data_IF_319616046201
#
_entry.id   IF_319616046201
#
_cell.length_a   1.000
_cell.length_b   1.000
_cell.length_c   1.000
_cell.angle_alpha   90.00
_cell.angle_beta   90.00
_cell.angle_gamma   90.00
#
_symmetry.space_group_name_H-M   'P 1'
#
loop_
_entity.id
_entity.type
_entity.pdbx_description
1 polymer ?
#
# COMPACT_ATOMS: atom_id res chain seq x y z
N UNK A 1 14.37 8.93 -8.62
CA UNK A 1 13.28 8.47 -7.80
C UNK A 1 13.56 9.50 -6.48
N UNK A 2 12.51 10.24 -6.54
CA UNK A 2 12.60 11.15 -5.44
C UNK A 2 11.91 10.52 -4.04
N UNK A 3 12.66 10.78 -3.19
CA UNK A 3 12.22 9.84 -1.57
C UNK A 3 11.54 11.29 -0.53
N UNK A 4 10.23 10.72 -0.22
CA UNK A 4 10.15 11.75 0.81
C UNK A 4 10.22 10.53 2.05
N UNK A 5 9.38 10.85 3.49
CA UNK A 5 9.30 10.28 4.51
C UNK A 5 7.93 11.10 5.21
N UNK A 6 7.48 10.09 5.82
CA UNK A 6 5.87 10.61 6.25
C UNK A 6 5.73 9.69 7.43
N UNK A 7 5.21 10.34 8.51
CA UNK A 7 4.93 9.33 9.64
C UNK A 7 3.10 8.43 9.31
N UNK A 8 3.23 7.32 9.73
CA UNK A 8 1.51 6.63 9.23
C UNK A 8 0.97 6.78 9.81
N UNK A 9 0.64 7.96 10.76
CA UNK A 9 -0.77 8.30 10.97
C UNK A 9 -0.74 9.23 9.90
N UNK A 10 -0.01 10.41 9.35
CA UNK A 10 -0.35 11.13 8.79
C UNK A 10 -0.37 10.29 7.27
N UNK A 11 0.31 9.83 6.91
CA UNK A 11 0.25 8.51 5.73
C UNK A 11 -1.24 8.52 5.63
N UNK A 12 -1.81 7.96 6.46
CA UNK A 12 -3.37 7.68 6.35
C UNK A 12 -4.12 8.39 6.61
N UNK A 13 -4.22 9.66 7.28
CA UNK A 13 -5.04 10.39 7.05
C UNK A 13 -4.53 10.85 5.50
N UNK A 14 -3.52 10.95 4.87
CA UNK A 14 -3.25 11.84 3.61
C UNK A 14 -3.95 10.30 2.21
N UNK A 15 -3.63 9.55 2.62
CA UNK A 15 -4.45 8.23 1.61
C UNK A 15 -5.80 8.46 1.44
N UNK A 16 -6.61 8.85 2.64
CA UNK A 16 -7.92 8.91 2.57
C UNK A 16 -8.42 10.73 1.83
N UNK A 17 -7.61 11.16 2.41
CA UNK A 17 -8.27 12.82 1.86
C UNK A 17 -7.38 13.33 0.41
N UNK A 18 -6.46 12.50 -0.02
CA UNK A 18 -5.76 12.72 -1.04
C UNK A 18 -5.07 11.29 -1.43
N UNK A 19 -5.29 10.83 -2.27
CA UNK A 19 -4.38 9.56 -2.50
C UNK A 19 -3.51 9.56 -3.95
N UNK A 20 -4.11 10.33 -4.40
CA UNK A 20 -2.75 11.28 -6.00
C UNK A 20 -1.80 11.19 -5.84
N UNK A 21 -1.51 11.91 -4.57
CA UNK A 21 -0.14 11.93 -3.95
C UNK A 21 0.95 11.57 -3.70
N UNK A 22 0.27 9.95 -3.85
CA UNK A 22 1.46 9.02 -3.59
C UNK A 22 1.61 7.96 -5.05
N UNK A 23 2.67 7.49 -5.40
CA UNK A 23 3.15 6.99 -6.49
C UNK A 23 3.34 5.18 -6.18
N UNK A 24 4.83 5.22 -5.27
CA UNK A 24 5.12 3.91 -4.56
C UNK A 24 5.87 4.21 -3.16
N UNK A 25 4.86 3.40 -1.92
CA UNK A 25 4.98 3.63 -0.63
C UNK A 25 5.68 2.19 0.04
N UNK A 26 7.07 2.57 0.58
CA UNK A 26 7.39 1.26 1.24
C UNK A 26 7.25 1.69 2.67
N UNK A 27 6.79 0.09 3.22
CA UNK A 27 6.78 0.09 4.43
C UNK A 27 7.25 -1.10 5.63
N UNK A 28 7.42 -1.70 6.82
CA UNK A 28 7.60 -2.22 7.40
C UNK A 28 6.29 -3.44 7.36
N UNK A 29 6.16 -3.98 7.39
CA UNK A 29 4.91 -5.18 7.06
C UNK A 29 3.75 -5.22 7.67
N UNK A 30 4.23 -4.46 9.49
CA UNK A 30 2.24 -4.40 10.17
C UNK A 30 1.96 -3.13 9.32
N UNK A 31 2.89 -1.81 9.34
CA UNK A 31 2.01 -0.82 8.61
C UNK A 31 1.79 -0.80 6.58
N UNK A 32 2.38 -2.00 5.87
CA UNK A 32 1.72 -2.16 5.10
C UNK A 32 0.53 -2.38 4.78
N UNK A 33 0.51 -3.46 5.87
CA UNK A 33 -1.03 -4.16 5.89
C UNK A 33 -2.08 -3.33 6.27
N UNK A 34 -1.83 -2.34 6.70
CA UNK A 34 -2.60 -1.11 6.82
C UNK A 34 -3.00 -0.10 5.99
N UNK A 35 -1.88 0.34 5.33
CA UNK A 35 -2.14 1.24 4.35
C UNK A 35 -2.76 0.57 3.10
N UNK A 36 -2.46 -1.17 2.83
CA UNK A 36 -2.61 -1.78 1.99
C UNK A 36 -4.38 -1.91 2.18
N UNK A 37 -4.99 -2.31 3.28
CA UNK A 37 -6.25 -2.31 3.72
C UNK A 37 -7.33 -0.64 3.24
N UNK A 38 -6.28 0.04 3.62
CA UNK A 38 -7.45 1.35 3.29
C UNK A 38 -6.81 1.78 2.03
N UNK A 39 -5.96 1.25 0.82
CA UNK A 39 -5.74 1.57 -0.27
C UNK A 39 -6.54 0.93 -1.48
N UNK A 40 -7.09 -0.51 -0.87
CA UNK A 40 -8.07 -1.55 -1.13
C UNK A 40 -9.67 -0.82 -0.57
N UNK A 41 -9.75 -0.02 0.16
CA UNK A 41 -10.98 0.08 0.51
C UNK A 41 -11.43 1.16 -0.21
N UNK A 42 -10.24 1.93 -0.63
CA UNK A 42 -10.76 3.66 -1.89
C UNK A 42 -10.93 3.05 -3.44
N UNK A 43 -10.91 1.73 -3.83
CA UNK A 43 -10.75 0.82 -4.26
C UNK A 43 -12.00 0.29 -5.20
N UNK A 44 -12.44 0.38 -4.15
CA UNK A 44 -13.78 -0.91 -4.31
C UNK A 44 -13.65 -2.49 -3.59
N UNK A 45 -13.12 -2.48 -2.02
CA UNK A 45 -12.26 -3.09 -1.54
C UNK A 45 -11.10 -4.71 -2.07
N UNK A 46 -11.13 -5.66 -1.19
CA UNK A 46 -10.42 -6.36 -1.46
C UNK A 46 -10.46 -7.77 -2.70
N UNK A 47 -11.75 -7.80 -3.02
CA UNK A 47 -12.17 -8.48 -3.86
C UNK A 47 -11.76 -7.91 -5.24
N UNK A 48 -11.24 -7.01 -5.41
CA UNK A 48 -10.38 -6.36 -6.39
C UNK A 48 -8.87 -6.20 -6.84
N UNK A 49 -8.49 -6.28 -5.69
CA UNK A 49 -7.21 -5.75 -5.71
C UNK A 49 -6.16 -6.96 -5.55
N UNK A 50 -5.28 -7.52 -6.73
CA UNK A 50 -3.69 -8.40 -7.07
C UNK A 50 -2.89 -8.15 -6.11
N UNK A 51 -2.69 -9.03 -5.47
CA UNK A 51 -1.14 -9.17 -4.95
C UNK A 51 -0.22 -10.04 -5.36
N UNK A 52 0.51 -9.44 -4.98
CA UNK A 52 2.19 -10.24 -5.66
C UNK A 52 3.16 -10.03 -4.16
N UNK A 53 3.78 -11.26 -4.04
CA UNK A 53 4.73 -11.36 -3.40
C UNK A 53 6.21 -11.68 -3.44
N UNK A 54 7.00 -11.33 -3.65
CA UNK A 54 8.16 -11.40 -4.24
C UNK A 54 9.28 -11.87 -3.12
N UNK A 55 10.08 -13.51 -3.73
CA UNK A 55 11.55 -13.74 -3.13
C UNK A 55 12.37 -13.69 -3.67
N UNK A 56 13.86 -14.01 -3.49
CA UNK A 56 14.71 -14.75 -4.42
C UNK A 56 14.57 -15.89 -4.99
N UNK A 57 14.32 -16.80 -4.47
CA UNK A 57 13.36 -18.21 -5.35
C UNK A 57 12.46 -18.28 -5.76
N UNK A 58 10.75 -17.70 -5.41
CA UNK A 58 10.04 -17.35 -6.07
C UNK A 58 9.50 -16.20 -6.13
N UNK A 59 8.38 -16.41 -6.70
CA UNK A 59 6.94 -15.41 -6.73
C UNK A 59 5.65 -16.23 -6.45
N UNK A 60 5.31 -15.44 -5.58
CA UNK A 60 3.51 -15.98 -5.48
C UNK A 60 2.43 -14.97 -6.03
N UNK A 61 1.72 -14.67 -6.66
CA UNK A 61 0.83 -13.78 -6.65
C UNK A 61 -0.81 -14.12 -6.09
N UNK A 62 -1.67 -13.90 -5.42
CA UNK A 62 -2.76 -13.74 -5.21
C UNK A 62 -4.10 -12.97 -5.69
N UNK A 63 -4.80 -13.42 -6.05
CA UNK A 63 -6.17 -12.32 -6.36
C UNK A 63 -6.63 -11.20 -5.75
#
# INVERSE_FOLDING_TARGET
IEFETMIVDNCTMQMVSNPHQFDVMVTPNLYGNIVDNIASGLVGGAGVVAGASYSAECVVFEP
#
